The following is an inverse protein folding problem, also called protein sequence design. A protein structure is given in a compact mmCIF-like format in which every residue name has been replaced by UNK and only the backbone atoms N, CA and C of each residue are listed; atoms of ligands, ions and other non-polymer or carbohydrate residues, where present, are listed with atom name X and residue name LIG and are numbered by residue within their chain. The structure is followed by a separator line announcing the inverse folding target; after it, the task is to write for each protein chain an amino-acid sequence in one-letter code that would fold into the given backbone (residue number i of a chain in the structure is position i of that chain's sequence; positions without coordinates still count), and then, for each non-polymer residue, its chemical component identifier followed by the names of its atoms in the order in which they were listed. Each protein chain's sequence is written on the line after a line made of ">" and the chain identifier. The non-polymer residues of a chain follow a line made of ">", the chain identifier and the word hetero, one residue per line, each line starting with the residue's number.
data_IF_099257456673
#
_entry.id   IF_099257456673
#
_cell.length_a   1.000
_cell.length_b   1.000
_cell.length_c   1.000
_cell.angle_alpha   90.00
_cell.angle_beta   90.00
_cell.angle_gamma   90.00
#
_symmetry.space_group_name_H-M   'P 1'
#
loop_
_entity.id
_entity.type
_entity.pdbx_description
1 polymer ?
#
# COMPACT_ATOMS: atom_id res chain seq x y z
N UNK A 1 15.02 -51.99 -25.22
CA UNK A 1 15.76 -51.77 -24.22
C UNK A 1 15.91 -50.16 -23.60
N UNK A 2 16.60 -49.71 -24.51
CA UNK A 2 17.14 -48.51 -24.87
C UNK A 2 15.83 -47.39 -24.47
N UNK A 3 14.38 -47.93 -25.83
CA UNK A 3 13.63 -46.97 -26.03
C UNK A 3 12.85 -46.55 -24.59
N UNK A 4 12.25 -47.61 -23.79
CA UNK A 4 11.82 -47.71 -22.88
C UNK A 4 12.01 -47.04 -21.28
N UNK A 5 13.67 -46.92 -21.29
CA UNK A 5 14.14 -46.57 -20.13
C UNK A 5 14.52 -44.85 -20.08
N UNK A 6 14.55 -44.48 -21.28
CA UNK A 6 14.27 -42.86 -21.55
C UNK A 6 12.52 -42.38 -21.38
N UNK A 7 11.80 -43.34 -21.56
CA UNK A 7 10.55 -43.04 -21.72
C UNK A 7 9.86 -42.53 -20.40
N UNK A 8 10.51 -43.70 -19.31
CA UNK A 8 10.22 -43.91 -18.19
C UNK A 8 11.15 -42.72 -16.99
N UNK A 9 12.48 -42.56 -17.66
CA UNK A 9 13.01 -41.16 -16.67
C UNK A 9 11.95 -39.92 -17.42
N UNK A 10 11.76 -39.51 -18.77
CA UNK A 10 10.80 -38.36 -18.68
C UNK A 10 9.62 -38.47 -17.69
N UNK A 11 9.29 -39.43 -17.84
CA UNK A 11 7.76 -39.65 -16.79
C UNK A 11 8.16 -39.47 -15.36
N UNK A 12 9.02 -39.38 -14.73
CA UNK A 12 9.55 -39.16 -13.67
C UNK A 12 9.87 -38.14 -13.37
N UNK A 13 10.21 -37.22 -14.28
CA UNK A 13 10.82 -36.21 -14.98
C UNK A 13 9.98 -34.98 -14.38
N UNK A 14 8.51 -35.57 -15.59
CA UNK A 14 7.25 -34.50 -15.53
C UNK A 14 6.60 -35.07 -13.93
N UNK A 15 6.46 -36.10 -13.23
CA UNK A 15 6.19 -36.36 -12.09
C UNK A 15 6.46 -35.46 -10.99
N UNK A 16 7.70 -35.62 -10.85
CA UNK A 16 8.33 -34.77 -9.71
C UNK A 16 8.48 -33.30 -10.17
N UNK A 17 8.15 -32.41 -11.24
CA UNK A 17 7.60 -31.38 -11.43
C UNK A 17 6.22 -30.98 -11.05
N UNK A 18 5.34 -31.57 -11.72
CA UNK A 18 3.97 -31.37 -10.96
C UNK A 18 4.02 -31.76 -9.34
N UNK A 19 4.86 -32.80 -8.94
CA UNK A 19 4.65 -32.69 -6.98
C UNK A 19 5.38 -31.61 -6.46
N UNK A 20 6.26 -31.08 -7.61
CA UNK A 20 7.20 -29.69 -6.97
C UNK A 20 6.26 -28.37 -7.36
N UNK A 21 5.16 -28.14 -8.40
CA UNK A 21 4.17 -28.06 -8.41
C UNK A 21 2.84 -27.43 -7.46
N UNK A 22 2.65 -28.74 -7.16
CA UNK A 22 1.51 -28.91 -6.38
C UNK A 22 2.32 -28.51 -4.64
N UNK A 23 3.77 -28.73 -4.52
CA UNK A 23 3.61 -28.34 -2.93
C UNK A 23 4.11 -27.16 -2.95
N UNK A 24 4.77 -26.36 -4.32
CA UNK A 24 4.58 -24.65 -3.89
C UNK A 24 3.37 -24.18 -3.73
N UNK A 25 2.00 -24.87 -4.50
CA UNK A 25 0.89 -24.32 -4.22
C UNK A 25 0.43 -24.34 -2.87
N UNK A 26 0.86 -25.44 -2.43
CA UNK A 26 -0.12 -26.03 -1.19
C UNK A 26 0.43 -25.09 0.27
N UNK A 27 2.38 -24.89 -0.32
CA UNK A 27 2.68 -23.79 0.59
C UNK A 27 2.11 -22.31 0.67
N UNK A 28 2.10 -22.11 -0.36
CA UNK A 28 1.53 -20.66 -0.46
C UNK A 28 0.08 -20.83 0.23
N UNK A 29 -1.12 -21.44 -0.52
CA UNK A 29 -2.16 -21.59 0.29
C UNK A 29 -2.23 -21.68 2.22
N UNK A 30 -1.29 -22.77 2.55
CA UNK A 30 -0.46 -22.61 3.86
C UNK A 30 -0.63 -21.31 4.90
N UNK A 31 0.80 -20.59 3.98
CA UNK A 31 1.08 -19.25 4.25
C UNK A 31 0.02 -18.13 4.35
N UNK A 32 -0.80 -17.86 3.77
CA UNK A 32 -1.87 -17.24 3.40
C UNK A 32 -2.60 -17.16 4.36
N UNK A 33 -3.26 -18.70 4.75
CA UNK A 33 -4.27 -19.23 5.69
C UNK A 33 -3.41 -19.17 6.79
N UNK A 34 -2.05 -18.98 7.21
CA UNK A 34 -1.75 -18.65 8.50
C UNK A 34 -1.72 -17.11 8.80
N UNK A 35 -1.18 -16.21 7.53
CA UNK A 35 -1.72 -14.84 7.98
C UNK A 35 -3.06 -14.16 8.38
N UNK A 36 -3.72 -14.78 7.90
CA UNK A 36 -5.42 -14.78 7.69
C UNK A 36 -5.73 -15.16 9.07
N UNK A 37 -5.31 -16.78 9.57
CA UNK A 37 -5.47 -16.88 11.11
C UNK A 37 -4.84 -15.90 12.04
N UNK A 38 -3.69 -15.34 11.66
CA UNK A 38 -3.30 -15.00 12.72
C UNK A 38 -2.97 -12.97 12.44
N UNK A 39 -3.42 -12.76 11.66
CA UNK A 39 -3.29 -11.18 11.45
C UNK A 39 -4.62 -11.00 11.07
N UNK A 40 -5.72 -11.04 9.77
CA UNK A 40 -6.99 -11.09 10.29
C UNK A 40 -6.92 -10.69 8.72
N UNK A 41 -8.15 -9.99 7.96
CA UNK A 41 -8.70 -9.51 6.71
C UNK A 41 -7.04 -8.94 5.77
N UNK A 42 -6.79 -9.42 4.85
CA UNK A 42 -6.27 -8.50 4.03
C UNK A 42 -6.53 -7.40 3.58
N UNK A 43 -6.21 -6.30 3.63
CA UNK A 43 -7.23 -4.88 3.02
C UNK A 43 -7.33 -5.01 1.20
N UNK A 44 -8.20 -4.32 0.72
CA UNK A 44 -8.95 -4.92 -0.49
C UNK A 44 -7.92 -4.44 -1.47
N UNK A 45 -6.80 -3.17 -1.23
CA UNK A 45 -6.10 -2.29 -2.17
C UNK A 45 -5.11 -3.63 -2.21
N UNK A 46 -4.84 -5.01 -1.73
CA UNK A 46 -3.90 -5.32 -2.16
C UNK A 46 -4.11 -6.50 -3.17
N UNK A 47 -5.51 -7.20 -3.53
CA UNK A 47 -6.21 -7.73 -3.68
C UNK A 47 -6.45 -6.81 -5.54
N UNK A 48 -6.02 -5.83 -5.32
CA UNK A 48 -6.02 -4.74 -6.68
C UNK A 48 -5.08 -5.93 -8.26
N UNK A 49 -5.80 -5.69 -9.40
CA UNK A 49 -5.38 -6.01 -10.06
C UNK A 49 -4.96 -5.04 -10.98
N UNK A 50 -3.79 -5.33 -10.81
CA UNK A 50 -2.76 -4.21 -12.02
C UNK A 50 -2.83 -4.36 -12.75
N UNK A 51 -3.01 -4.64 -14.22
CA UNK A 51 -4.13 -4.81 -14.99
C UNK A 51 -5.23 -3.28 -15.15
N UNK A 52 -6.44 -4.00 -14.27
CA UNK A 52 -7.16 -2.99 -13.35
C UNK A 52 -7.08 -1.67 -13.00
N UNK A 53 -5.77 -1.16 -12.77
CA UNK A 53 -5.42 0.04 -12.29
C UNK A 53 -5.11 1.02 -13.15
N UNK A 54 -4.23 0.16 -14.23
CA UNK A 54 -3.61 0.50 -15.08
C UNK A 54 -4.50 0.90 -16.61
N UNK A 55 -5.65 0.42 -16.31
CA UNK A 55 -6.52 0.34 -17.25
C UNK A 55 -8.09 1.91 -16.86
N UNK A 56 -7.54 2.10 -15.70
CA UNK A 56 -8.38 3.18 -14.70
C UNK A 56 -7.87 4.44 -15.37
N UNK A 57 -6.64 4.20 -15.15
CA UNK A 57 -6.04 5.64 -15.37
C UNK A 57 -5.31 5.32 -16.82
N UNK A 58 -5.59 6.69 -17.28
CA UNK A 58 -4.91 7.17 -18.33
C UNK A 58 -3.25 6.91 -18.79
N UNK A 59 -2.67 5.50 -17.91
CA UNK A 59 -1.12 5.26 -17.89
C UNK A 59 -0.95 4.16 -18.93
N UNK A 60 -1.63 4.81 -20.38
CA UNK A 60 -1.57 4.13 -21.82
C UNK A 60 -0.03 3.60 -21.92
N UNK A 61 0.72 4.89 -21.39
CA UNK A 61 2.29 5.18 -22.14
C UNK A 61 3.22 5.05 -21.52
N UNK A 62 3.79 3.89 -21.30
CA UNK A 62 5.28 3.50 -20.57
C UNK A 62 6.21 4.03 -21.75
N UNK A 63 7.14 5.02 -21.01
CA UNK A 63 8.10 5.32 -21.69
C UNK A 63 9.10 3.85 -21.03
N UNK A 64 10.02 3.14 -21.94
CA UNK A 64 11.07 2.30 -21.74
C UNK A 64 12.55 3.53 -21.05
N UNK A 65 12.30 3.27 -19.29
CA UNK A 65 13.75 3.63 -18.80
C UNK A 65 14.93 2.86 -19.31
N UNK A 66 16.03 3.05 -19.13
CA UNK A 66 16.94 1.75 -19.93
C UNK A 66 17.36 2.18 -17.96
N UNK A 67 16.70 1.28 -17.43
CA UNK A 67 17.77 1.17 -15.85
C UNK A 67 18.15 0.09 -15.29
N UNK A 68 19.39 0.48 -14.45
CA UNK A 68 20.35 0.15 -13.91
C UNK A 68 19.65 -0.87 -12.20
N UNK A 69 18.11 -1.26 -12.77
CA UNK A 69 17.39 -2.27 -11.71
C UNK A 69 17.36 -3.39 -12.55
N UNK A 70 17.84 -4.76 -12.03
CA UNK A 70 17.69 -5.84 -12.28
C UNK A 70 16.10 -6.52 -12.21
N UNK A 71 15.50 -6.05 -12.65
CA UNK A 71 14.35 -7.13 -12.85
C UNK A 71 14.34 -8.28 -13.23
N UNK A 72 14.65 -9.46 -12.02
CA UNK A 72 14.53 -10.67 -11.92
C UNK A 72 13.40 -10.65 -11.11
N UNK A 73 12.27 -11.66 -11.67
CA UNK A 73 10.94 -12.26 -11.02
C UNK A 73 11.27 -13.25 -9.61
N UNK A 74 12.43 -13.29 -9.39
CA UNK A 74 12.80 -13.96 -7.93
C UNK A 74 12.92 -13.00 -7.47
N UNK A 75 12.53 -13.49 -5.86
CA UNK A 75 12.40 -12.57 -4.49
C UNK A 75 13.99 -12.94 -3.90
N UNK A 76 14.86 -11.68 -3.55
CA UNK A 76 15.99 -12.24 -2.74
C UNK A 76 15.57 -12.34 -1.33
N UNK A 77 15.76 -13.67 -0.24
CA UNK A 77 15.18 -13.85 0.69
C UNK A 77 16.90 -13.38 1.84
N UNK A 78 16.74 -12.82 2.71
CA UNK A 78 17.67 -12.44 3.87
C UNK A 78 17.71 -13.10 5.54
N UNK A 79 18.26 -13.09 6.12
CA UNK A 79 18.09 -13.31 7.82
C UNK A 79 17.42 -12.15 7.90
N UNK A 80 16.63 -12.48 9.33
CA UNK A 80 15.87 -11.40 10.35
C UNK A 80 16.59 -10.96 10.72
N UNK A 81 17.98 -10.67 10.77
CA UNK A 81 18.76 -9.42 11.52
C UNK A 81 19.22 -8.48 9.78
N UNK A 82 19.05 -8.71 9.10
CA UNK A 82 19.03 -7.74 7.99
C UNK A 82 17.86 -6.93 7.98
N UNK A 83 16.42 -7.34 8.11
CA UNK A 83 14.93 -7.09 8.15
C UNK A 83 15.45 -5.95 9.03
N UNK A 84 15.87 -6.88 10.82
CA UNK A 84 16.06 -5.69 11.93
C UNK A 84 16.72 -4.47 11.56
N UNK A 85 18.33 -4.94 10.97
CA UNK A 85 19.13 -3.87 10.68
C UNK A 85 18.25 -2.81 9.89
N UNK A 86 17.73 -2.33 8.62
CA UNK A 86 17.30 -2.05 7.53
C UNK A 86 16.21 -1.63 8.16
N UNK A 87 14.84 -1.58 9.00
CA UNK A 87 14.17 -1.29 9.60
C UNK A 87 14.55 -0.11 10.67
N UNK A 88 15.54 -0.29 11.27
CA UNK A 88 16.10 0.11 12.24
C UNK A 88 16.99 1.13 11.14
N UNK A 89 17.28 1.71 10.20
CA UNK A 89 17.86 2.47 9.85
C UNK A 89 17.14 3.21 9.01
N UNK A 90 15.23 2.89 8.67
CA UNK A 90 14.60 4.02 8.19
C UNK A 90 14.56 5.14 8.84
N UNK A 91 14.75 6.49 8.40
CA UNK A 91 14.23 7.56 9.10
C UNK A 91 13.12 7.73 9.23
N UNK A 92 12.17 7.26 10.79
CA UNK A 92 11.33 7.72 10.99
C UNK A 92 10.76 7.86 12.17
N UNK A 93 10.02 8.64 12.79
CA UNK A 93 9.34 9.29 14.25
C UNK A 93 8.69 7.97 14.45
N UNK A 94 7.75 7.72 13.33
CA UNK A 94 6.25 6.45 13.81
C UNK A 94 7.75 4.93 14.09
N UNK A 95 7.35 4.38 15.40
CA UNK A 95 7.76 3.09 15.73
C UNK A 95 7.90 1.39 14.82
N UNK A 96 8.89 1.36 13.84
CA UNK A 96 8.71 0.04 12.77
C UNK A 96 9.39 -1.20 13.32
N UNK A 97 8.82 -1.78 14.95
CA UNK A 97 9.64 -3.16 15.11
C UNK A 97 9.04 -4.29 14.22
N UNK A 98 10.04 -4.99 14.13
CA UNK A 98 10.07 -5.97 13.43
C UNK A 98 9.51 -7.29 14.23
N UNK A 99 8.85 -8.26 13.71
CA UNK A 99 8.47 -9.59 14.24
C UNK A 99 8.08 -10.36 13.11
N UNK A 100 7.17 -11.73 13.83
CA UNK A 100 7.25 -12.69 12.65
C UNK A 100 5.95 -11.98 11.26
N UNK A 101 5.13 -11.46 12.05
CA UNK A 101 4.04 -10.92 11.38
C UNK A 101 4.09 -9.77 10.39
N UNK A 102 5.32 -8.91 11.03
CA UNK A 102 5.75 -7.66 9.77
C UNK A 102 6.56 -8.54 8.81
N UNK A 103 7.47 -9.47 9.08
CA UNK A 103 7.71 -10.11 8.06
C UNK A 103 7.33 -11.19 6.98
N UNK A 104 5.91 -11.86 7.27
CA UNK A 104 5.28 -12.30 6.64
C UNK A 104 4.40 -11.05 5.87
N UNK A 105 4.42 -10.12 6.35
CA UNK A 105 3.66 -8.99 5.63
C UNK A 105 4.64 -8.48 4.54
N UNK A 106 5.93 -8.44 5.16
CA UNK A 106 7.26 -7.84 4.40
C UNK A 106 7.36 -9.05 2.78
N UNK A 107 7.27 -10.58 3.72
CA UNK A 107 7.46 -11.73 2.06
C UNK A 107 5.60 -11.39 1.24
N UNK A 108 4.74 -10.91 1.86
CA UNK A 108 3.47 -10.70 1.25
C UNK A 108 3.74 -9.51 0.15
N UNK A 109 4.32 -8.74 0.16
CA UNK A 109 5.06 -7.51 -0.70
C UNK A 109 5.90 -7.37 -2.05
N UNK A 110 7.18 -8.90 -1.18
CA UNK A 110 8.01 -8.63 -1.62
C UNK A 110 8.34 -9.74 -2.77
N UNK A 111 7.46 -10.80 -2.28
CA UNK A 111 7.16 -12.64 -3.43
C UNK A 111 5.67 -12.36 -3.94
N UNK A 112 4.62 -11.98 -3.23
CA UNK A 112 3.22 -12.11 -4.15
C UNK A 112 2.87 -11.36 -4.65
N UNK A 113 2.50 -9.98 -4.04
CA UNK A 113 2.64 -8.52 -4.85
C UNK A 113 3.58 -7.59 -5.74
N UNK A 114 4.53 -8.48 -5.70
CA UNK A 114 5.52 -7.72 -6.85
C UNK A 114 5.16 -6.99 -7.88
N UNK A 115 4.08 -7.08 -8.78
CA UNK A 115 3.35 -6.28 -9.67
C UNK A 115 2.97 -5.33 -8.66
N UNK A 116 2.53 -5.73 -7.85
CA UNK A 116 1.54 -4.53 -7.32
C UNK A 116 2.38 -3.55 -6.66
N UNK A 117 3.55 -3.98 -6.10
CA UNK A 117 4.73 -3.07 -5.25
C UNK A 117 5.59 -2.16 -6.68
N UNK A 118 5.81 -3.07 -7.45
CA UNK A 118 6.47 -2.21 -9.34
C UNK A 118 4.84 -1.03 -9.36
N UNK A 119 4.24 -1.25 -9.46
CA UNK A 119 2.88 -0.41 -9.70
C UNK A 119 2.95 1.15 -8.63
N UNK A 120 2.35 0.41 -7.31
CA UNK A 120 2.95 1.50 -6.46
C UNK A 120 4.20 2.25 -6.38
N UNK A 121 5.30 1.50 -6.28
CA UNK A 121 6.82 2.65 -7.02
C UNK A 121 6.73 3.63 -8.01
N UNK A 122 5.84 3.17 -9.34
CA UNK A 122 5.91 4.07 -10.39
C UNK A 122 4.94 5.46 -9.99
N UNK A 123 3.69 4.69 -9.22
CA UNK A 123 2.76 6.01 -8.65
C UNK A 123 3.16 6.65 -7.51
N UNK A 124 4.00 6.24 -6.59
CA UNK A 124 4.89 7.13 -5.77
C UNK A 124 5.55 8.36 -6.36
N UNK A 125 6.36 8.34 -7.85
CA UNK A 125 7.05 9.04 -8.08
C UNK A 125 6.35 10.60 -7.95
N UNK A 126 4.50 10.31 -8.64
CA UNK A 126 3.80 11.09 -8.92
C UNK A 126 3.29 11.56 -7.52
N UNK A 127 2.50 10.85 -6.32
CA UNK A 127 2.22 11.09 -5.48
C UNK A 127 2.84 10.98 -4.19
N UNK A 128 3.51 11.12 -4.20
CA UNK A 128 4.77 11.62 -2.50
C UNK A 128 5.01 12.89 -2.93
N UNK A 129 5.36 13.44 -3.47
CA UNK A 129 5.99 14.71 -3.72
C UNK A 129 4.44 15.57 -3.20
N UNK A 130 3.14 15.42 -3.43
CA UNK A 130 2.35 16.07 -2.87
C UNK A 130 1.23 15.33 -1.63
N UNK A 131 1.90 14.71 -1.06
CA UNK A 131 1.61 14.02 -0.20
C UNK A 131 2.20 14.61 0.69
N UNK A 132 3.93 14.42 0.87
CA UNK A 132 5.03 14.93 1.63
C UNK A 132 4.57 16.73 1.78
N UNK A 133 4.49 17.07 0.68
CA UNK A 133 4.08 18.62 0.62
C UNK A 133 3.05 18.93 1.66
N UNK A 134 2.01 18.41 2.10
CA UNK A 134 1.21 18.71 2.82
C UNK A 134 1.17 17.80 4.05
N UNK A 135 2.02 17.01 4.37
CA UNK A 135 2.77 16.23 5.43
C UNK A 135 3.08 17.35 6.70
N UNK A 136 4.53 18.07 5.63
CA UNK A 136 5.48 18.51 6.07
C UNK A 136 4.98 19.77 6.65
N UNK A 137 3.89 20.79 5.87
CA UNK A 137 3.46 21.97 5.88
C UNK A 137 2.58 22.02 7.20
N UNK A 138 2.22 20.24 7.50
CA UNK A 138 1.13 20.16 8.82
C UNK A 138 1.92 19.86 10.08
N UNK A 139 3.40 19.56 9.50
CA UNK A 139 3.97 19.21 10.73
C UNK A 139 3.64 17.80 11.40
N UNK A 140 3.50 16.35 10.66
CA UNK A 140 3.42 15.14 10.37
C UNK A 140 4.81 14.43 9.92
N UNK A 141 4.67 13.23 10.36
CA UNK A 141 5.62 12.44 10.16
C UNK A 141 5.15 12.06 8.54
N UNK A 142 7.03 12.18 7.92
CA UNK A 142 6.22 12.49 6.45
C UNK A 142 6.24 10.77 6.12
N UNK A 143 6.71 9.43 6.74
CA UNK A 143 6.51 8.38 6.64
C UNK A 143 4.76 7.79 6.82
N UNK A 144 4.08 8.63 7.24
CA UNK A 144 2.34 8.57 7.17
C UNK A 144 2.29 8.37 5.32
N UNK A 145 2.86 8.94 4.38
CA UNK A 145 2.59 8.71 3.10
C UNK A 145 2.28 7.20 3.09
N UNK A 146 3.02 5.87 3.28
CA UNK A 146 2.93 4.63 2.85
C UNK A 146 1.75 4.24 3.24
N UNK A 147 0.52 5.16 4.47
CA UNK A 147 -0.61 4.81 4.60
C UNK A 147 -1.33 4.76 3.26
N UNK A 148 -1.27 5.71 2.57
CA UNK A 148 -2.15 5.66 1.27
C UNK A 148 -1.61 4.29 0.39
N UNK A 149 -0.34 4.46 0.01
CA UNK A 149 0.12 2.60 -0.06
C UNK A 149 -0.56 1.25 0.19
N UNK A 150 -1.11 1.72 1.86
CA UNK A 150 -1.84 0.19 2.11
C UNK A 150 -3.10 0.59 1.70
N UNK A 151 -3.71 1.71 2.15
CA UNK A 151 -5.30 1.82 2.26
C UNK A 151 -5.61 1.61 0.27
N UNK A 152 -5.25 2.54 -0.64
CA UNK A 152 -5.56 2.31 -2.37
C UNK A 152 -4.30 2.01 -3.31
N UNK A 153 -3.40 1.32 -2.59
CA UNK A 153 -2.07 1.18 -3.37
C UNK A 153 -1.41 2.43 -4.35
N UNK A 154 -1.89 3.63 -3.97
CA UNK A 154 -1.90 4.73 -4.54
C UNK A 154 -2.91 5.31 -5.94
N UNK A 155 -3.79 4.60 -5.67
CA UNK A 155 -5.23 4.76 -6.45
C UNK A 155 -6.39 5.74 -6.42
N UNK A 156 -6.37 7.24 -6.56
CA UNK A 156 -6.98 8.21 -6.18
C UNK A 156 -8.33 7.88 -6.72
N UNK A 157 -8.76 6.93 -6.64
CA UNK A 157 -10.26 6.76 -7.88
C UNK A 157 -10.48 5.78 -7.27
N UNK A 158 -9.94 5.01 -6.18
CA UNK A 158 -10.17 3.26 -5.74
C UNK A 158 -11.73 3.43 -4.65
N UNK A 159 -11.99 2.84 -4.76
CA UNK A 159 -13.59 2.76 -4.12
C UNK A 159 -14.41 1.46 -3.39
N UNK A 160 -13.41 1.20 -2.57
CA UNK A 160 -13.76 -0.16 -1.97
C UNK A 160 -15.54 -0.58 -1.98
N UNK A 161 -15.65 -2.11 -1.72
CA UNK A 161 -17.16 -2.45 -1.45
C UNK A 161 -18.29 -1.94 -0.58
N UNK A 162 -17.94 -0.99 0.64
CA UNK A 162 -18.26 -0.44 1.90
C UNK A 162 -18.44 0.84 0.85
N UNK A 163 -18.11 1.49 0.10
CA UNK A 163 -18.04 3.19 -0.17
C UNK A 163 -17.00 3.95 0.53
N UNK A 164 -15.57 3.01 0.82
CA UNK A 164 -14.24 3.97 1.09
C UNK A 164 -13.38 4.28 -0.30
N UNK A 165 -13.29 5.38 -0.05
CA UNK A 165 -12.65 6.28 -1.49
C UNK A 165 -11.36 6.79 -1.56
N UNK A 166 -11.17 6.85 -2.54
CA UNK A 166 -9.50 8.16 -3.22
C UNK A 166 -8.35 6.80 -2.43
N UNK A 167 -7.49 7.80 -2.58
CA UNK A 167 -6.20 7.45 -1.99
C UNK A 167 -6.31 7.25 -0.59
N UNK A 168 -6.88 7.74 0.21
CA UNK A 168 -6.65 7.81 1.77
C UNK A 168 -7.81 7.30 2.05
N UNK A 169 -8.89 6.56 1.31
CA UNK A 169 -10.01 5.29 1.65
C UNK A 169 -10.83 6.03 2.84
N UNK A 170 -11.06 7.22 2.62
CA UNK A 170 -12.35 8.12 3.49
C UNK A 170 -13.83 7.57 2.90
N UNK A 171 -14.44 7.13 4.14
CA UNK A 171 -15.65 6.87 4.08
C UNK A 171 -16.37 8.20 3.83
N UNK A 172 -17.37 8.39 3.54
CA UNK A 172 -18.57 9.40 2.94
C UNK A 172 -18.52 10.01 4.52
N UNK A 173 -19.20 9.59 5.33
CA UNK A 173 -19.16 10.45 6.70
C UNK A 173 -17.97 11.21 7.49
N UNK A 174 -17.07 10.01 7.44
CA UNK A 174 -15.43 10.87 7.57
C UNK A 174 -15.02 12.08 7.13
N UNK A 175 -15.05 11.64 5.21
CA UNK A 175 -14.79 12.91 4.47
C UNK A 175 -15.39 14.05 5.03
N UNK A 176 -16.19 13.91 4.57
CA UNK A 176 -17.72 15.40 5.01
C UNK A 176 -17.60 15.45 6.40
N UNK A 177 -16.74 14.82 7.73
CA UNK A 177 -16.39 15.24 8.95
C UNK A 177 -14.96 16.49 8.89
N UNK A 178 -14.41 16.06 8.36
CA UNK A 178 -13.01 16.66 8.04
C UNK A 178 -12.48 17.53 6.36
N UNK A 179 -13.96 17.59 6.28
CA UNK A 179 -13.96 19.20 5.21
C UNK A 179 -14.32 18.93 3.91
N UNK A 180 -13.96 17.45 3.26
CA UNK A 180 -14.23 17.23 2.02
C UNK A 180 -15.61 17.59 1.88
N UNK A 181 -15.93 18.44 0.31
CA UNK A 181 -17.12 18.04 -0.16
C UNK A 181 -17.29 16.93 -1.17
N UNK A 182 -18.62 16.66 -0.75
CA UNK A 182 -19.14 15.65 -1.52
C UNK A 182 -20.33 15.53 -1.77
N UNK A 183 -21.06 15.13 -2.97
CA UNK A 183 -22.15 15.36 -3.68
C UNK A 183 -22.21 14.70 -4.55
N UNK A 184 -23.32 14.62 -5.53
CA UNK A 184 -23.75 14.32 -6.99
C UNK A 184 -23.01 14.52 -8.24
N UNK A 185 -21.70 16.13 -7.94
CA UNK A 185 -21.27 16.20 -9.21
C UNK A 185 -19.84 16.11 -8.59
N UNK A 186 -19.63 16.52 -7.30
CA UNK A 186 -17.68 16.00 -6.59
C UNK A 186 -17.68 15.44 -5.47
N UNK A 187 -16.52 14.18 -5.51
CA UNK A 187 -16.30 13.54 -4.34
C UNK A 187 -14.57 14.03 -4.32
N UNK A 188 -13.89 15.26 -3.23
CA UNK A 188 -12.95 15.59 -2.70
C UNK A 188 -12.46 14.66 -2.05
N UNK A 189 -12.66 13.52 -1.93
CA UNK A 189 -12.00 12.11 -1.57
C UNK A 189 -11.15 11.70 -2.59
N UNK A 190 -11.39 11.71 -3.57
CA UNK A 190 -10.84 11.48 -5.21
C UNK A 190 -9.36 12.44 -5.44
N UNK A 191 -9.70 13.95 -4.64
CA UNK A 191 -8.58 14.93 -4.71
C UNK A 191 -7.60 14.53 -3.71
N UNK A 192 -6.41 14.49 -4.48
CA UNK A 192 -5.18 13.78 -4.29
C UNK A 192 -4.98 15.10 -2.94
N UNK A 193 -5.18 16.28 -3.04
CA UNK A 193 -4.50 17.52 -2.27
C UNK A 193 -5.34 17.58 -1.21
N UNK A 194 -6.46 17.59 -1.28
CA UNK A 194 -7.64 17.79 -0.12
C UNK A 194 -7.92 16.79 0.63
N UNK A 195 -7.81 15.42 -0.22
CA UNK A 195 -7.97 14.41 0.75
C UNK A 195 -6.59 14.36 1.78
N UNK A 196 -5.32 14.79 1.12
CA UNK A 196 -4.33 14.01 2.06
C UNK A 196 -4.46 15.54 3.02
N UNK A 197 -4.96 16.67 2.89
CA UNK A 197 -5.50 18.05 4.01
C UNK A 197 -6.36 16.79 4.69
N UNK A 198 -7.21 16.82 4.78
CA UNK A 198 -8.29 15.81 5.43
C UNK A 198 -7.77 14.77 6.47
N UNK A 199 -6.72 14.31 5.54
CA UNK A 199 -6.25 12.77 6.32
C UNK A 199 -4.90 13.42 7.54
N UNK A 200 -4.10 14.77 7.30
CA UNK A 200 -3.70 15.56 8.33
C UNK A 200 -4.60 16.04 9.33
N UNK A 201 -5.63 16.50 9.22
CA UNK A 201 -6.53 17.35 10.16
C UNK A 201 -6.74 15.61 11.29
N UNK A 202 -7.33 14.72 10.83
CA UNK A 202 -7.59 13.29 11.12
C UNK A 202 -6.22 12.27 11.97
N UNK A 203 -5.02 12.76 11.53
CA UNK A 203 -3.85 12.24 12.30
C UNK A 203 -3.70 13.27 13.48
N UNK A 204 -3.59 14.21 13.27
CA UNK A 204 -3.75 15.42 14.47
C UNK A 204 -4.50 15.25 15.66
N UNK A 205 -5.71 14.97 15.08
CA UNK A 205 -6.94 15.09 16.68
C UNK A 205 -6.88 13.37 16.80
N UNK A 206 -6.50 12.59 16.36
CA UNK A 206 -5.97 10.84 16.90
C UNK A 206 -4.82 11.13 17.55
N UNK A 207 -3.45 11.22 17.02
CA UNK A 207 -2.57 11.62 17.93
C UNK A 207 -2.65 12.98 19.46
N UNK A 208 -3.64 13.96 19.38
CA UNK A 208 -3.73 14.07 20.42
C UNK A 208 -4.52 13.45 21.27
N UNK A 209 -5.00 12.40 21.18
CA UNK A 209 -5.79 11.50 22.18
C UNK A 209 -4.63 10.42 22.38
N UNK A 210 -4.13 9.55 21.43
CA UNK A 210 -3.31 8.52 21.72
C UNK A 210 -2.02 8.85 21.70
N UNK A 211 -1.06 9.85 21.28
CA UNK A 211 0.17 10.30 21.44
C UNK A 211 1.02 9.18 20.90
N UNK A 212 0.98 8.11 20.29
CA UNK A 212 1.53 6.78 20.00
C UNK A 212 0.75 6.81 18.27
N UNK A 213 1.57 6.47 17.36
CA UNK A 213 1.73 6.73 16.19
C UNK A 213 0.46 5.19 15.47
N UNK A 214 1.61 4.32 16.11
CA UNK A 214 0.47 2.79 15.90
C UNK A 214 -1.06 2.76 15.99
N UNK A 215 -0.81 3.87 17.51
CA UNK A 215 -2.31 3.74 17.61
C UNK A 215 -3.54 4.11 16.83
N UNK A 216 -3.04 5.50 16.32
CA UNK A 216 -3.40 6.92 15.27
C UNK A 216 -3.71 5.35 14.17
N UNK A 217 -2.44 5.15 13.31
CA UNK A 217 -2.75 4.04 12.38
C UNK A 217 -3.88 3.35 12.89
N UNK A 218 -3.85 2.41 13.86
CA UNK A 218 -5.06 1.28 13.98
C UNK A 218 -6.39 2.45 14.26
N UNK A 219 -6.47 3.48 14.80
CA UNK A 219 -7.43 3.90 14.57
C UNK A 219 -8.07 4.39 13.37
N UNK A 220 -6.98 4.71 12.69
CA UNK A 220 -7.81 5.18 11.33
C UNK A 220 -8.39 3.56 10.57
N UNK A 221 -7.95 2.79 10.54
CA UNK A 221 -8.33 1.95 10.03
C UNK A 221 -9.93 1.73 10.80
N UNK A 222 -9.88 1.19 12.11
CA UNK A 222 -11.24 0.69 13.06
C UNK A 222 -11.64 1.78 13.57
N UNK A 223 -11.48 3.16 13.44
CA UNK A 223 -11.93 4.06 14.31
C UNK A 223 -11.35 4.18 15.81
N UNK A 224 -11.61 5.41 16.48
CA UNK A 224 -11.17 5.38 17.96
C UNK A 224 -12.18 4.84 18.44
N UNK A 225 -13.26 4.56 18.59
CA UNK A 225 -13.81 3.52 19.77
C UNK A 225 -13.72 2.06 19.65
N UNK A 226 -13.15 1.54 18.55
CA UNK A 226 -12.61 -0.09 18.43
C UNK A 226 -11.08 0.27 19.20
N UNK A 227 -10.46 0.99 19.16
CA UNK A 227 -8.96 1.02 19.84
C UNK A 227 -9.35 1.39 21.06
N UNK A 228 -10.00 2.20 21.85
CA UNK A 228 -10.24 2.20 23.03
C UNK A 228 -11.04 1.02 23.85
N UNK A 229 -12.14 0.47 22.86
CA UNK A 229 -12.52 -0.86 23.01
C UNK A 229 -11.27 -1.81 23.72
N UNK A 230 -10.34 -1.62 22.83
CA UNK A 230 -8.93 -2.76 22.90
C UNK A 230 -8.42 -2.13 24.24
N UNK A 231 -8.18 -1.24 24.12
CA UNK A 231 -7.77 -0.29 25.41
C UNK A 231 -8.05 -0.92 26.89
N UNK A 232 -9.55 -0.64 26.73
CA UNK A 232 -10.18 -1.17 27.97
C UNK A 232 -9.77 -2.77 28.02
N UNK A 233 -9.81 -3.45 27.70
CA UNK A 233 -9.87 -5.01 27.20
C UNK A 233 -8.80 -5.38 27.57
N UNK A 234 -7.25 -4.70 27.34
CA UNK A 234 -6.25 -4.86 27.50
C UNK A 234 -5.93 -4.80 28.77
N UNK A 235 -6.99 -3.30 30.01
CA UNK A 235 -6.67 -3.30 31.36
C UNK A 235 -5.83 -2.18 31.23
N UNK A 236 -5.95 -1.68 29.89
CA UNK A 236 -5.74 0.04 29.68
C UNK A 236 -4.47 0.18 29.32
N UNK A 237 -3.72 -0.95 28.75
CA UNK A 237 -2.52 -0.57 28.12
C UNK A 237 -2.30 0.02 26.77
N UNK A 238 -1.71 0.81 26.11
CA UNK A 238 -1.67 1.67 25.25
C UNK A 238 -0.48 1.58 24.40
N UNK A 239 0.43 0.28 24.11
CA UNK A 239 0.67 -0.67 22.80
C UNK A 239 0.00 -0.83 21.59
N UNK A 240 0.04 -1.25 21.07
CA UNK A 240 -0.29 -1.23 19.59
C UNK A 240 -0.46 -3.03 20.15
N UNK A 241 1.24 -3.42 20.23
CA UNK A 241 1.26 -4.94 20.17
C UNK A 241 0.68 -6.12 21.49
N UNK A 242 0.14 -4.78 22.58
CA UNK A 242 -0.64 -4.76 23.98
C UNK A 242 -2.06 -5.19 23.60
N UNK A 243 -2.42 -4.31 22.97
CA UNK A 243 -3.86 -4.28 22.58
C UNK A 243 -4.40 -5.28 21.31
N UNK A 244 -3.18 -6.02 20.74
CA UNK A 244 -3.31 -6.43 19.79
C UNK A 244 -4.36 -7.65 19.59
N UNK A 245 -4.56 -8.42 20.13
CA UNK A 245 -5.39 -9.22 20.67
C UNK A 245 -6.76 -8.97 20.53
N UNK A 246 -6.91 -7.83 21.14
CA UNK A 246 -8.42 -7.00 21.65
C UNK A 246 -8.90 -6.45 20.16
N UNK A 247 -8.08 -5.96 19.21
CA UNK A 247 -8.70 -5.34 18.28
C UNK A 247 -8.78 -6.06 17.05
N UNK A 248 -9.94 -5.66 16.29
CA UNK A 248 -10.44 -6.49 15.30
C UNK A 248 -9.71 -7.04 14.18
N UNK A 249 -9.97 -7.91 13.65
CA UNK A 249 -8.99 -9.16 12.81
C UNK A 249 -8.03 -8.21 11.83
N UNK A 250 -9.19 -7.17 10.91
CA UNK A 250 -8.13 -6.54 9.87
C UNK A 250 -7.52 -5.69 10.30
N UNK A 251 -7.65 -4.71 11.44
CA UNK A 251 -6.74 -4.15 12.43
C UNK A 251 -5.82 -4.33 12.55
N UNK A 252 -5.83 -5.63 13.14
CA UNK A 252 -4.56 -6.31 13.37
C UNK A 252 -3.36 -6.05 11.99
N UNK A 253 -3.58 -6.49 10.69
CA UNK A 253 -2.75 -6.54 9.74
C UNK A 253 -2.24 -5.60 9.47
N UNK A 254 -2.82 -4.24 10.07
CA UNK A 254 -3.36 -2.70 9.50
C UNK A 254 -1.19 -2.02 9.36
N UNK A 255 -1.37 -2.16 10.79
CA UNK A 255 0.49 -2.05 11.31
C UNK A 255 1.45 -2.82 11.32
N UNK A 256 1.15 -3.96 10.79
CA UNK A 256 2.05 -4.24 10.29
C UNK A 256 2.39 -4.32 8.59
N UNK A 257 1.10 -4.20 7.84
CA UNK A 257 1.00 -3.80 6.56
C UNK A 257 1.92 -2.12 6.31
N UNK A 258 1.49 -1.48 7.24
CA UNK A 258 2.20 -0.31 6.96
C UNK A 258 3.62 -0.05 7.05
N UNK A 259 4.04 -0.97 8.13
CA UNK A 259 5.35 -1.52 8.68
C UNK A 259 6.27 -1.83 7.24
N UNK A 260 5.43 -3.06 6.49
CA UNK A 260 6.28 -3.86 5.32
C UNK A 260 6.05 -2.71 4.62
N UNK A 261 4.59 -1.84 4.07
CA UNK A 261 4.81 -0.46 3.32
C UNK A 261 6.11 0.13 2.84
N UNK A 262 6.40 0.77 4.24
CA UNK A 262 7.41 1.36 4.49
C UNK A 262 8.87 0.61 4.33
N UNK A 263 9.15 -0.39 4.25
CA UNK A 263 10.01 -1.60 3.96
C UNK A 263 10.14 -1.32 2.74
N UNK A 264 9.66 -2.34 2.14
CA UNK A 264 9.44 -2.79 0.83
C UNK A 264 9.30 -1.55 -0.15
N UNK A 265 9.14 -0.49 0.02
CA UNK A 265 9.13 0.90 -0.99
C UNK A 265 10.15 1.72 -0.82
N UNK A 266 11.62 1.14 0.21
CA UNK A 266 12.73 2.08 1.10
C UNK A 266 13.48 0.51 0.66
N UNK A 267 13.56 -0.42 0.06
CA UNK A 267 14.42 -1.95 -0.05
C UNK A 267 14.15 -2.47 -1.12
N UNK A 268 13.15 -2.10 -2.07
CA UNK A 268 12.96 -2.60 -3.73
C UNK A 268 13.71 -3.62 -4.59
N UNK A 269 14.34 -2.31 -4.46
CA UNK A 269 16.12 -2.81 -5.86
C UNK A 269 16.59 -3.90 -4.23
N UNK A 270 16.93 -4.42 -3.38
CA UNK A 270 17.19 -5.75 -2.89
C UNK A 270 16.79 -6.62 -2.87
N UNK A 271 15.55 -6.50 -3.50
CA UNK A 271 14.10 -7.61 -3.93
C UNK A 271 13.89 -7.71 -5.16
N UNK A 272 15.04 -7.32 -5.97
CA UNK A 272 14.86 -7.08 -7.36
C UNK A 272 13.14 -7.16 -8.09
N UNK A 273 12.63 -5.90 -7.21
CA UNK A 273 11.77 -5.53 -7.96
C UNK A 273 12.09 -3.56 -8.33
N UNK A 274 11.81 -3.88 -9.88
CA UNK A 274 11.75 -2.51 -10.47
C UNK A 274 10.30 -1.70 -10.29
N UNK A 275 10.81 -0.12 -9.94
CA UNK A 275 9.38 0.56 -10.44
C UNK A 275 8.85 0.63 -11.89
N UNK A 276 7.46 0.78 -11.71
CA UNK A 276 6.52 0.18 -12.99
C UNK A 276 7.01 1.95 -13.47
N UNK A 277 7.47 2.28 -15.24
CA UNK A 277 7.24 3.02 -15.63
C UNK A 277 5.97 4.15 -15.69
N UNK A 278 5.78 5.44 -15.42
CA UNK A 278 4.44 6.04 -15.47
C UNK A 278 4.87 7.12 -16.35
N UNK A 279 3.67 7.41 -17.17
CA UNK A 279 4.18 8.91 -18.12
C UNK A 279 3.51 9.89 -17.25
N UNK A 280 3.48 9.69 -15.97
CA UNK A 280 2.35 10.60 -15.68
C UNK A 280 3.42 11.98 -15.59
N UNK A 281 3.31 13.64 -15.67
CA UNK A 281 4.06 14.80 -15.60
C UNK A 281 4.19 14.78 -14.06
N UNK A 282 5.77 14.80 -13.85
CA UNK A 282 6.30 14.82 -12.77
C UNK A 282 6.15 16.28 -12.04
N UNK A 283 6.01 17.19 -12.81
CA UNK A 283 5.20 18.76 -13.01
C UNK A 283 4.14 19.03 -13.07
N UNK A 284 3.47 19.53 -12.66
CA UNK A 284 1.66 20.20 -12.80
C UNK A 284 1.68 21.23 -12.82
N UNK A 285 1.45 22.28 -13.32
CA UNK A 285 0.80 23.65 -12.91
C UNK A 285 -1.10 23.89 -12.90
N UNK A 286 -1.40 24.87 -12.40
CA UNK A 286 -3.09 25.03 -12.35
C UNK A 286 -3.24 26.43 -12.79
N UNK A 287 -4.48 25.77 -14.16
CA UNK A 287 -5.04 27.11 -14.40
C UNK A 287 -6.19 27.27 -14.30
N UNK A 288 -6.62 29.00 -13.50
CA UNK A 288 -7.73 29.08 -13.00
C UNK A 288 -8.75 29.51 -14.56
N UNK A 289 -9.71 29.04 -14.59
CA UNK A 289 -10.63 28.65 -15.81
C UNK A 289 -11.86 29.51 -15.17
N UNK A 290 -12.38 30.62 -15.26
CA UNK A 290 -13.61 31.58 -14.99
C UNK A 290 -14.64 31.45 -15.89
N UNK A 291 -14.59 30.94 -17.01
CA UNK A 291 -15.34 30.82 -18.19
C UNK A 291 -15.61 29.21 -18.38
N UNK A 292 -16.77 28.94 -19.06
CA UNK A 292 -16.84 27.12 -19.92
C UNK A 292 -15.80 27.30 -21.26
N UNK A 293 -14.80 26.27 -21.10
CA UNK A 293 -14.22 26.17 -22.06
C UNK A 293 -14.29 24.76 -22.01
N UNK A 294 -13.59 24.57 -23.49
CA UNK A 294 -13.82 22.88 -24.03
C UNK A 294 -12.18 22.22 -23.67
N UNK A 295 -11.90 21.39 -23.27
CA UNK A 295 -10.92 20.57 -22.88
C UNK A 295 -9.93 20.70 -23.99
N UNK A 296 -10.45 20.68 -25.45
CA UNK A 296 -9.45 21.00 -26.85
C UNK A 296 -8.59 22.49 -26.88
N UNK A 297 -9.39 23.45 -26.50
CA UNK A 297 -9.56 25.03 -26.53
C UNK A 297 -8.28 24.75 -25.58
N UNK A 298 -8.22 23.71 -24.42
CA UNK A 298 -7.32 24.73 -23.42
C UNK A 298 -5.89 24.11 -23.70
N UNK A 299 -5.77 22.20 -24.26
CA UNK A 299 -4.90 22.11 -24.87
C UNK A 299 -3.76 22.67 -26.53
N UNK A 300 -4.98 23.02 -26.89
CA UNK A 300 -4.13 23.95 -28.38
C UNK A 300 -3.65 25.17 -27.54
N UNK A 301 -4.10 25.76 -26.64
CA UNK A 301 -3.85 27.06 -26.26
C UNK A 301 -1.90 27.28 -25.55
N UNK A 302 -2.18 26.43 -24.46
CA UNK A 302 -1.08 25.77 -24.05
C UNK A 302 -0.09 25.25 -24.59
N UNK A 303 -0.36 24.33 -25.18
CA UNK A 303 0.36 23.45 -26.53
C UNK A 303 0.63 22.15 -25.23
N UNK A 304 -0.21 21.85 -24.86
CA UNK A 304 -0.69 20.60 -23.57
C UNK A 304 -1.51 19.80 -24.53
N UNK A 305 -0.85 17.91 -24.18
CA UNK A 305 -1.28 17.17 -24.53
C UNK A 305 -3.12 16.71 -23.42
#
# INVERSE_FOLDING_TARGET
>A
MKRYLLALICLNCLVSLVYAQEETRIEEKDTLSSLESEVGLIPESLDANVDSLLRTWHVQYFSKREDFCHDDDENVYFPDSVYIDRLSRLPSVIALPYNNIVRDCIDLYAERKRNLVRYMLGMADFYFPIIEQVLDEHGLPIELKYLAVVESALNPVALSRVGACGLWQFMLPTGKSYGLEINSLVDERRDPLKATEAACKYFKDMYAIYGDWNLVLASYNCGPGNVNKAIRRSGGKTDFWDIFPYLPKETRSYVPLFIAANYVMNYYCEHNICPMQTSLPLATDTVMVNNALHLQQVSDLLQVD
#
